data_IF_039688139274
#
_entry.id   IF_039688139274
#
_cell.length_a   1.000
_cell.length_b   1.000
_cell.length_c   1.000
_cell.angle_alpha   90.00
_cell.angle_beta   90.00
_cell.angle_gamma   90.00
#
_symmetry.space_group_name_H-M   'P 1'
#
loop_
_entity.id
_entity.type
_entity.pdbx_description
1 polymer ?
#
# COMPACT_ATOMS: atom_id res chain seq x y z
N UNK A 1 5.73 -14.84 8.11
CA UNK A 1 5.65 -13.01 8.68
C UNK A 1 5.43 -11.95 7.95
N UNK A 2 4.40 -11.58 8.08
CA UNK A 2 4.14 -10.21 7.52
C UNK A 2 5.32 -9.03 7.80
N UNK A 3 5.76 -8.78 6.80
CA UNK A 3 6.90 -7.83 7.63
C UNK A 3 6.48 -6.34 6.70
N UNK A 4 6.92 -4.85 7.12
CA UNK A 4 7.16 -3.66 7.11
C UNK A 4 7.53 -3.84 5.43
N UNK A 5 8.71 -4.58 5.16
CA UNK A 5 9.84 -4.62 3.79
C UNK A 5 8.99 -4.83 2.82
N UNK A 6 8.06 -6.71 2.94
CA UNK A 6 7.59 -6.75 2.38
C UNK A 6 6.31 -6.09 1.25
N UNK A 7 5.53 -5.84 2.66
CA UNK A 7 4.28 -4.92 2.13
C UNK A 7 4.96 -3.23 1.40
N UNK A 8 5.74 -2.87 2.16
CA UNK A 8 7.06 -1.79 1.08
C UNK A 8 6.61 -1.65 -0.22
N UNK A 9 7.89 -2.82 -0.49
CA UNK A 9 7.92 -3.84 -1.64
C UNK A 9 6.68 -3.86 -2.94
N UNK A 10 5.51 -4.60 -2.13
CA UNK A 10 4.55 -4.59 -2.94
C UNK A 10 3.73 -3.44 -3.38
N UNK A 11 3.90 -2.56 -2.48
CA UNK A 11 3.44 -0.92 -2.78
C UNK A 11 3.95 -0.31 -3.82
N UNK A 12 4.99 -0.27 -3.09
CA UNK A 12 6.51 0.31 -4.64
C UNK A 12 6.29 -0.43 -6.20
N UNK A 13 6.16 -1.75 -5.74
CA UNK A 13 5.79 -2.13 -7.14
C UNK A 13 4.54 -1.52 -7.72
N UNK A 14 3.63 -1.61 -7.19
CA UNK A 14 2.05 -0.97 -7.55
C UNK A 14 2.15 0.28 -8.10
N UNK A 15 2.42 1.30 -7.49
CA UNK A 15 2.42 2.51 -7.63
C UNK A 15 3.48 3.28 -9.00
N UNK A 16 4.25 2.10 -8.99
CA UNK A 16 5.11 2.10 -10.37
C UNK A 16 5.03 3.01 -11.48
N UNK A 17 5.70 4.38 -11.79
CA UNK A 17 4.94 4.61 -13.26
C UNK A 17 3.37 5.92 -12.96
N UNK A 18 3.37 5.95 -11.61
CA UNK A 18 2.30 6.62 -11.02
C UNK A 18 2.86 8.05 -9.93
N UNK A 19 1.99 8.77 -10.21
CA UNK A 19 2.32 10.46 -9.15
C UNK A 19 2.46 9.63 -7.24
N UNK A 20 1.38 8.51 -7.40
CA UNK A 20 0.94 8.06 -6.12
C UNK A 20 2.62 7.65 -5.00
N UNK A 21 2.98 8.31 -4.05
CA UNK A 21 4.23 8.39 -3.24
C UNK A 21 3.42 7.74 -1.98
N UNK A 22 4.33 6.66 -1.48
CA UNK A 22 4.42 5.96 -0.09
C UNK A 22 5.30 6.57 1.10
N UNK A 23 3.91 7.03 1.68
CA UNK A 23 4.12 8.33 3.27
C UNK A 23 4.78 7.11 4.40
N UNK A 24 3.73 5.93 4.47
CA UNK A 24 4.50 5.05 5.73
C UNK A 24 3.46 3.84 5.53
N UNK A 25 4.21 2.45 6.32
CA UNK A 25 3.68 0.83 6.26
C UNK A 25 3.92 1.21 7.65
N UNK A 26 2.87 0.53 8.21
CA UNK A 26 2.71 0.40 9.79
C UNK A 26 1.94 -1.53 9.62
N UNK A 27 3.10 -2.61 9.92
CA UNK A 27 2.20 -4.07 10.44
C UNK A 27 2.18 -4.18 12.06
N UNK A 28 1.16 -4.60 12.54
CA UNK A 28 0.70 -4.59 13.95
C UNK A 28 1.00 -6.07 13.98
N UNK A 29 0.73 -6.86 14.92
CA UNK A 29 0.17 -7.58 15.05
C UNK A 29 -1.09 -8.36 15.14
N UNK A 30 -1.50 -9.62 14.22
CA UNK A 30 -2.84 -10.02 13.78
C UNK A 30 -2.60 -9.35 12.37
N UNK A 31 -1.37 -9.41 11.93
CA UNK A 31 -1.65 -9.42 10.01
C UNK A 31 -2.86 -7.76 10.16
N UNK A 32 -2.46 -6.56 10.70
CA UNK A 32 -3.45 -5.68 10.72
C UNK A 32 -2.32 -4.93 10.16
N UNK A 33 -2.25 -4.21 8.55
CA UNK A 33 -1.42 -3.52 7.81
C UNK A 33 -2.58 -2.28 7.93
N UNK A 34 -1.46 -1.16 7.56
CA UNK A 34 -1.72 0.03 7.19
C UNK A 34 -0.65 1.08 6.72
N UNK A 35 -1.83 1.28 5.49
CA UNK A 35 -0.55 2.04 4.21
C UNK A 35 -0.64 3.28 3.83
N UNK A 36 -0.03 4.49 4.18
CA UNK A 36 -0.50 5.66 3.92
C UNK A 36 0.45 5.99 2.35
N UNK A 37 -0.70 6.36 1.75
CA UNK A 37 -0.23 7.16 0.76
C UNK A 37 -0.61 8.15 0.37
N UNK A 38 -0.26 9.28 -0.46
CA UNK A 38 -0.15 10.22 -1.35
C UNK A 38 -0.20 10.87 -2.26
N UNK A 39 -0.70 11.79 -3.33
CA UNK A 39 -0.81 12.27 -4.62
C UNK A 39 -0.47 13.70 -4.64
N UNK A 40 0.34 14.23 -5.43
CA UNK A 40 0.48 16.13 -5.10
C UNK A 40 -1.27 16.72 -5.70
N UNK A 41 -1.86 15.99 -6.40
CA UNK A 41 -3.07 16.10 -7.35
C UNK A 41 -4.61 15.61 -6.01
N UNK A 42 -4.55 15.02 -5.21
CA UNK A 42 -5.07 14.68 -4.32
C UNK A 42 -5.31 12.71 -4.69
N UNK A 43 -5.43 12.16 -3.89
CA UNK A 43 -5.56 10.66 -3.85
C UNK A 43 -7.25 10.45 -4.21
N UNK A 44 -8.04 9.61 -5.01
CA UNK A 44 -9.28 9.44 -4.84
C UNK A 44 -9.43 8.26 -3.73
N UNK A 45 -10.64 7.96 -3.23
CA UNK A 45 -11.02 6.86 -2.34
C UNK A 45 -11.05 5.14 -3.62
N UNK A 46 -10.96 5.68 -4.56
CA UNK A 46 -10.95 4.57 -5.60
C UNK A 46 -9.39 4.27 -6.07
N UNK A 47 -8.57 4.95 -6.22
CA UNK A 47 -7.01 4.25 -5.74
C UNK A 47 -7.10 3.82 -4.89
N UNK A 48 -7.14 4.37 -3.16
CA UNK A 48 -6.59 3.42 -2.55
C UNK A 48 -7.68 2.04 -1.75
N UNK A 49 -8.70 1.95 -3.15
CA UNK A 49 -9.34 0.67 -2.78
C UNK A 49 -8.68 -0.13 -3.91
N UNK A 50 -7.72 0.41 -5.05
CA UNK A 50 -7.08 -0.64 -6.07
C UNK A 50 -5.91 -1.13 -5.42
N UNK A 51 -5.60 -0.57 -3.98
CA UNK A 51 -3.79 -0.70 -4.01
C UNK A 51 -4.68 -1.83 -2.72
N UNK A 52 -5.21 -1.30 -1.72
CA UNK A 52 -6.25 -2.33 -0.86
C UNK A 52 -6.52 -3.74 -1.35
N UNK A 53 -6.91 -4.06 -2.57
CA UNK A 53 -7.25 -5.16 -3.45
C UNK A 53 -6.09 -5.74 -3.73
N UNK A 54 -4.96 -5.34 -4.39
CA UNK A 54 -4.08 -5.63 -5.05
C UNK A 54 -3.22 -6.37 -3.74
N UNK A 55 -2.85 -5.78 -2.75
CA UNK A 55 -2.42 -6.11 -1.39
C UNK A 55 -3.09 -7.26 -0.83
N UNK A 56 -4.49 -7.54 -0.69
CA UNK A 56 -4.67 -8.57 -0.50
C UNK A 56 -4.40 -10.15 -0.84
N UNK A 57 -5.02 -9.83 -2.96
CA UNK A 57 -4.65 -10.68 -3.35
C UNK A 57 -3.09 -11.64 -3.52
N UNK A 58 -2.06 -10.10 -3.07
CA UNK A 58 -0.58 -10.65 -3.16
C UNK A 58 -0.37 -11.49 -1.95
N UNK A 59 -0.95 -10.93 -1.09
CA UNK A 59 -1.06 -11.62 0.52
C UNK A 59 -1.93 -13.52 0.70
N UNK A 60 -2.99 -13.42 0.14
CA UNK A 60 -3.77 -14.87 0.32
C UNK A 60 -2.39 -16.30 0.01
#
# INVERSE_FOLDING_TARGET
MITTEHITDLVLQYIGGTEIFLVEVLVKPGNVITVHVDMPEGISIDECVKISRYLNESLD
#
